data_IF_193616704794
#
_entry.id   IF_193616704794
#
_cell.length_a   1.000
_cell.length_b   1.000
_cell.length_c   1.000
_cell.angle_alpha   90.00
_cell.angle_beta   90.00
_cell.angle_gamma   90.00
#
_symmetry.space_group_name_H-M   'P 1'
#
loop_
_entity.id
_entity.type
_entity.pdbx_description
1 polymer ?
#
# COMPACT_ATOMS: atom_id res chain seq x y z
N UNK A 1 -32.21 -0.48 -12.31
CA UNK A 1 -30.79 -1.59 -12.73
C UNK A 1 -31.47 -3.22 -12.90
N UNK A 2 -31.21 -3.89 -14.25
CA UNK A 2 -32.18 -4.79 -14.48
C UNK A 2 -31.43 -6.46 -13.68
N UNK A 3 -31.69 -7.41 -13.77
CA UNK A 3 -31.70 -8.54 -12.89
C UNK A 3 -30.92 -9.51 -13.67
N UNK A 4 -30.73 -9.04 -15.12
CA UNK A 4 -29.25 -9.44 -16.12
C UNK A 4 -28.06 -9.34 -15.05
N UNK A 5 -28.11 -7.68 -15.08
CA UNK A 5 -26.81 -6.90 -14.86
C UNK A 5 -25.82 -8.03 -13.39
N UNK A 6 -26.66 -7.94 -12.23
CA UNK A 6 -26.81 -8.65 -11.13
C UNK A 6 -26.09 -9.89 -11.32
N UNK A 7 -26.71 -10.96 -12.41
CA UNK A 7 -26.18 -12.30 -13.11
C UNK A 7 -24.93 -12.18 -13.45
N UNK A 8 -24.55 -11.52 -14.24
CA UNK A 8 -23.45 -11.05 -14.68
C UNK A 8 -22.29 -10.97 -13.64
N UNK A 9 -22.44 -9.80 -12.91
CA UNK A 9 -21.75 -9.65 -11.28
C UNK A 9 -21.41 -10.71 -10.58
N UNK A 10 -22.09 -11.94 -10.82
CA UNK A 10 -22.30 -12.65 -9.49
C UNK A 10 -21.09 -13.53 -10.14
N UNK A 11 -21.36 -14.05 -11.66
CA UNK A 11 -20.24 -14.83 -12.40
C UNK A 11 -19.09 -14.22 -12.76
N UNK A 12 -18.52 -12.70 -12.84
CA UNK A 12 -17.42 -12.35 -13.16
C UNK A 12 -16.82 -11.88 -11.89
N UNK A 13 -17.24 -11.68 -10.34
CA UNK A 13 -16.61 -12.47 -9.37
C UNK A 13 -16.23 -13.03 -8.63
N UNK A 14 -17.64 -14.93 -9.14
CA UNK A 14 -16.95 -15.94 -8.35
C UNK A 14 -16.16 -16.93 -9.55
N UNK A 15 -15.96 -15.83 -10.68
CA UNK A 15 -14.59 -16.38 -11.34
C UNK A 15 -13.23 -15.96 -10.42
N UNK A 16 -13.38 -14.54 -10.64
CA UNK A 16 -11.97 -13.94 -9.68
C UNK A 16 -11.95 -14.50 -8.63
N UNK A 17 -12.95 -14.54 -7.39
CA UNK A 17 -12.77 -15.58 -6.26
C UNK A 17 -12.06 -16.99 -6.30
N UNK A 18 -12.49 -17.60 -7.91
CA UNK A 18 -12.05 -19.11 -7.84
C UNK A 18 -11.02 -18.73 -8.68
N UNK A 19 -10.88 -17.91 -9.51
CA UNK A 19 -8.81 -17.96 -9.81
C UNK A 19 -8.09 -17.46 -8.58
N UNK A 20 -8.83 -16.71 -7.85
CA UNK A 20 -7.69 -16.47 -6.67
C UNK A 20 -7.65 -17.62 -5.75
N UNK A 21 -8.57 -18.28 -5.22
CA UNK A 21 -8.14 -19.65 -4.60
C UNK A 21 -7.40 -20.50 -5.19
N UNK A 22 -7.56 -20.60 -6.57
CA UNK A 22 -6.41 -21.49 -7.55
C UNK A 22 -4.93 -20.97 -7.10
N UNK A 23 -4.89 -19.78 -7.07
CA UNK A 23 -3.33 -19.37 -6.97
C UNK A 23 -2.47 -19.27 -6.15
N UNK A 24 -3.66 -19.71 -5.01
CA UNK A 24 -2.93 -19.31 -3.40
C UNK A 24 -4.34 -20.01 -2.73
N UNK A 25 -3.95 -21.23 -2.49
CA UNK A 25 -5.20 -22.46 -1.61
C UNK A 25 -4.90 -22.29 -0.27
N UNK A 26 -3.99 -20.95 0.02
CA UNK A 26 -3.68 -21.43 1.50
C UNK A 26 -4.10 -19.74 2.00
N UNK A 27 -4.53 -18.96 1.67
CA UNK A 27 -4.81 -17.54 1.97
C UNK A 27 -6.27 -17.63 2.07
N UNK A 28 -6.49 -17.66 3.19
CA UNK A 28 -8.15 -17.54 3.26
C UNK A 28 -8.80 -16.09 2.76
N UNK A 29 -10.06 -16.26 2.04
CA UNK A 29 -11.00 -15.44 1.45
C UNK A 29 -11.42 -14.33 2.31
N UNK A 30 -11.62 -14.65 3.44
CA UNK A 30 -11.32 -13.70 4.92
C UNK A 30 -10.08 -12.33 5.30
N UNK A 31 -9.19 -12.69 4.66
CA UNK A 31 -8.34 -11.43 5.31
C UNK A 31 -8.15 -10.79 3.89
N UNK A 32 -9.14 -11.12 2.79
CA UNK A 32 -8.80 -9.84 1.61
C UNK A 32 -10.09 -9.43 1.55
N UNK A 33 -11.24 -9.30 2.30
CA UNK A 33 -12.61 -8.17 2.61
C UNK A 33 -11.97 -7.41 3.67
N UNK A 34 -11.36 -7.78 4.75
CA UNK A 34 -11.04 -7.18 5.63
C UNK A 34 -9.98 -6.05 5.54
N UNK A 35 -9.24 -6.11 3.79
CA UNK A 35 -8.42 -4.84 3.37
C UNK A 35 -9.18 -3.45 3.16
N UNK A 36 -10.45 -4.25 2.84
CA UNK A 36 -11.22 -2.63 2.46
C UNK A 36 -11.94 -2.16 2.80
N UNK A 37 -12.35 -2.64 4.40
CA UNK A 37 -13.60 -1.90 4.92
C UNK A 37 -12.98 -0.87 6.31
N UNK A 38 -11.71 -0.84 6.31
CA UNK A 38 -11.00 0.07 7.20
C UNK A 38 -10.73 1.43 6.86
N UNK A 39 -10.86 1.97 5.35
CA UNK A 39 -10.98 3.60 4.82
C UNK A 39 -12.21 4.19 5.94
N UNK A 40 -12.51 4.22 6.93
CA UNK A 40 -14.18 5.31 7.40
C UNK A 40 -13.52 5.60 8.50
N UNK A 41 -12.13 6.70 9.08
CA UNK A 41 -12.01 7.23 10.24
C UNK A 41 -12.60 8.73 10.18
N UNK A 42 -13.78 8.88 10.84
CA UNK A 42 -14.12 9.94 11.15
C UNK A 42 -13.36 10.62 12.96
N UNK A 43 -12.31 11.36 12.92
CA UNK A 43 -11.95 11.97 13.92
C UNK A 43 -11.21 13.19 14.25
N UNK A 44 -11.65 14.00 15.27
CA UNK A 44 -10.92 15.33 15.80
C UNK A 44 -9.29 15.34 16.33
N UNK A 45 -8.41 15.70 15.48
CA UNK A 45 -7.01 15.53 16.01
C UNK A 45 -6.78 15.96 17.18
N UNK A 46 -6.48 15.06 18.75
CA UNK A 46 -5.45 15.65 19.97
C UNK A 46 -4.46 14.37 19.09
N UNK A 47 -3.42 14.86 20.41
CA UNK A 47 -2.27 14.11 20.31
C UNK A 47 -2.80 12.47 21.51
N UNK A 48 -3.10 11.94 21.07
CA UNK A 48 -4.01 10.68 22.02
C UNK A 48 -3.49 9.20 21.39
N UNK A 49 -2.36 8.94 22.95
CA UNK A 49 -1.90 7.55 22.71
C UNK A 49 -3.01 7.05 22.17
N UNK A 50 -2.60 5.80 21.46
CA UNK A 50 -3.70 4.68 21.33
C UNK A 50 -4.31 3.89 22.83
N UNK A 51 -5.67 4.16 22.79
CA UNK A 51 -6.23 3.17 23.60
C UNK A 51 -5.68 1.65 23.56
N UNK A 52 -6.07 0.74 24.78
CA UNK A 52 -5.76 -0.40 24.55
C UNK A 52 -6.65 -1.15 23.63
N UNK A 53 -7.62 -0.94 23.53
CA UNK A 53 -8.78 -1.53 22.28
C UNK A 53 -7.87 -1.05 20.96
N UNK A 54 -7.55 0.27 20.72
CA UNK A 54 -6.93 0.14 19.57
C UNK A 54 -5.36 -0.65 19.33
N UNK A 55 -5.06 -0.67 20.37
CA UNK A 55 -3.97 -1.52 20.25
C UNK A 55 -4.06 -2.93 19.98
N UNK A 56 -5.03 -3.48 20.63
CA UNK A 56 -5.49 -5.12 20.22
C UNK A 56 -6.14 -4.93 18.83
N UNK A 57 -6.68 -3.97 17.95
CA UNK A 57 -7.37 -3.72 16.82
C UNK A 57 -6.26 -3.60 15.77
N UNK A 58 -4.98 -3.42 16.19
CA UNK A 58 -3.64 -3.19 15.30
C UNK A 58 -2.97 -4.04 15.16
N UNK A 59 -2.87 -4.90 16.32
CA UNK A 59 -2.13 -6.43 16.63
C UNK A 59 -2.88 -7.41 15.71
N UNK A 60 -4.30 -7.38 15.83
CA UNK A 60 -4.93 -8.32 14.60
C UNK A 60 -4.58 -7.72 13.21
N UNK A 61 -5.09 -6.57 13.01
CA UNK A 61 -5.19 -6.17 11.82
C UNK A 61 -3.62 -5.81 10.79
N UNK A 62 -2.60 -5.66 11.50
CA UNK A 62 -1.30 -5.45 11.34
C UNK A 62 -0.44 -6.98 11.49
N UNK A 63 -0.71 -7.95 11.62
CA UNK A 63 -0.42 -9.36 12.26
C UNK A 63 0.96 -8.92 13.25
N UNK A 64 0.98 -7.99 14.06
CA UNK A 64 1.74 -6.83 15.34
C UNK A 64 1.32 -8.02 17.04
N UNK A 65 1.06 -9.45 16.29
CA UNK A 65 1.20 -10.15 17.64
C UNK A 65 2.35 -10.16 18.62
N UNK A 66 2.07 -9.20 19.41
CA UNK A 66 2.80 -9.54 20.54
C UNK A 66 4.79 -8.87 19.92
N UNK A 67 5.29 -8.31 19.17
CA UNK A 67 6.19 -8.33 18.68
C UNK A 67 6.80 -7.00 19.60
N UNK A 68 8.20 -8.22 20.05
CA UNK A 68 9.38 -7.78 20.53
C UNK A 68 9.93 -6.56 19.96
N UNK A 69 9.41 -5.70 20.10
CA UNK A 69 10.33 -4.27 19.46
C UNK A 69 9.38 -3.15 18.66
N UNK A 70 7.95 -3.51 19.52
CA UNK A 70 6.99 -2.17 19.06
C UNK A 70 6.70 -1.61 20.35
N UNK A 71 6.39 -0.22 20.28
CA UNK A 71 6.65 0.83 21.44
C UNK A 71 5.81 1.58 21.13
N UNK A 72 4.62 2.19 22.03
CA UNK A 72 4.21 3.52 21.79
C UNK A 72 4.89 4.67 22.06
N UNK A 73 5.03 5.82 21.49
CA UNK A 73 5.52 7.12 21.65
C UNK A 73 5.00 7.90 23.05
N UNK A 74 6.27 7.79 24.46
CA UNK A 74 5.76 8.60 25.54
C UNK A 74 5.10 10.19 25.18
N UNK A 75 4.48 10.24 26.08
CA UNK A 75 3.81 12.15 26.01
C UNK A 75 4.65 12.66 25.86
N UNK A 76 4.59 13.82 25.14
CA UNK A 76 5.32 14.86 24.62
C UNK A 76 7.02 14.14 23.21
N UNK A 77 7.02 12.83 23.74
CA UNK A 77 7.73 12.53 22.48
C UNK A 77 7.87 13.14 20.97
N UNK A 78 8.99 13.23 20.09
CA UNK A 78 8.46 13.45 18.80
C UNK A 78 9.43 12.44 17.78
N UNK A 79 8.86 12.14 16.64
CA UNK A 79 8.77 11.15 15.69
C UNK A 79 10.96 11.57 15.36
N UNK A 80 11.03 12.70 15.50
CA UNK A 80 12.28 13.46 14.71
C UNK A 80 12.94 12.69 16.46
N UNK A 81 13.21 12.29 17.15
CA UNK A 81 14.17 12.16 18.40
C UNK A 81 14.00 10.65 18.21
N UNK A 82 14.35 9.74 17.42
CA UNK A 82 14.05 8.31 17.50
C UNK A 82 14.72 8.01 18.85
N UNK A 83 14.33 6.75 19.73
CA UNK A 83 15.52 6.25 20.59
C UNK A 83 16.00 5.01 19.77
N UNK A 84 17.27 5.04 19.83
CA UNK A 84 18.30 4.00 19.58
C UNK A 84 17.50 2.97 19.11
N UNK A 85 18.18 2.80 18.09
CA UNK A 85 17.38 1.17 17.66
C UNK A 85 16.21 0.78 17.21
N UNK A 86 15.56 2.42 17.14
CA UNK A 86 14.08 2.32 16.75
C UNK A 86 13.95 2.94 15.63
N UNK A 87 13.27 2.64 14.63
CA UNK A 87 12.27 3.94 13.95
C UNK A 87 10.54 4.23 14.18
N UNK A 88 10.43 5.24 13.76
CA UNK A 88 8.99 6.14 13.96
C UNK A 88 8.57 5.42 12.66
N UNK A 89 7.39 4.45 12.82
CA UNK A 89 6.23 4.45 11.82
C UNK A 89 4.76 4.97 12.39
N UNK A 90 4.72 5.55 11.16
CA UNK A 90 3.16 6.29 11.72
C UNK A 90 1.75 5.46 11.24
N UNK A 91 1.17 5.17 12.16
CA UNK A 91 0.05 4.33 12.48
C UNK A 91 -1.09 4.28 10.63
N UNK A 92 -1.14 5.59 10.65
CA UNK A 92 -1.59 6.03 8.73
C UNK A 92 -1.00 5.15 7.68
N UNK A 93 0.35 4.61 7.53
CA UNK A 93 1.22 4.50 6.65
C UNK A 93 0.64 2.38 6.98
N UNK A 94 0.41 1.85 8.06
CA UNK A 94 0.17 0.91 8.22
C UNK A 94 -0.99 0.29 7.56
N UNK A 95 -2.18 1.48 8.49
CA UNK A 95 -3.57 1.69 7.69
C UNK A 95 -3.54 1.36 5.95
N UNK A 96 -2.31 1.71 5.27
CA UNK A 96 -2.39 1.63 4.10
C UNK A 96 -1.43 0.83 3.61
N UNK A 97 -1.61 -0.62 4.52
CA UNK A 97 -1.13 -2.21 4.02
C UNK A 97 0.26 -2.35 4.35
N UNK A 98 1.27 -1.33 4.54
CA UNK A 98 2.45 -1.82 4.77
C UNK A 98 2.51 -2.20 6.45
N UNK A 99 3.42 -3.82 5.96
CA UNK A 99 3.76 -4.64 7.50
C UNK A 99 5.11 -4.37 7.49
N UNK A 100 5.42 -5.19 9.11
CA UNK A 100 7.07 -4.98 9.37
C UNK A 100 7.89 -5.66 8.71
N UNK A 101 7.47 -7.32 8.09
CA UNK A 101 8.01 -7.80 7.06
C UNK A 101 7.57 -7.33 5.71
N UNK A 102 8.56 -6.73 4.75
CA UNK A 102 8.59 -6.09 3.83
C UNK A 102 8.42 -6.92 2.56
N UNK A 103 7.58 -7.14 1.58
CA UNK A 103 8.32 -7.86 0.50
C UNK A 103 9.63 -7.71 -0.63
N UNK A 104 10.18 -8.43 -0.80
CA UNK A 104 11.41 -7.97 -1.46
C UNK A 104 11.53 -6.71 -2.94
N UNK A 105 10.39 -7.15 -3.50
CA UNK A 105 9.70 -5.50 -3.86
C UNK A 105 9.38 -4.24 -3.13
N UNK A 106 8.57 -4.26 -2.30
CA UNK A 106 8.70 -3.12 -1.04
C UNK A 106 9.46 -2.80 -0.83
N UNK A 107 10.41 -3.72 -0.21
CA UNK A 107 11.77 -3.02 0.22
C UNK A 107 12.91 -2.66 -1.35
N UNK A 108 12.73 -3.63 -2.52
CA UNK A 108 13.49 -2.76 -3.09
C UNK A 108 13.09 -1.31 -3.75
N UNK A 109 11.95 -0.78 -3.62
CA UNK A 109 11.12 0.48 -4.09
C UNK A 109 11.84 1.47 -3.45
N UNK A 110 11.72 0.96 -1.86
CA UNK A 110 12.32 1.98 -0.67
C UNK A 110 13.78 2.20 -0.80
N UNK A 111 14.67 1.42 -0.75
CA UNK A 111 16.13 1.09 -0.80
C UNK A 111 16.06 2.05 -2.09
N UNK A 112 16.12 1.75 -3.41
CA UNK A 112 16.43 2.48 -4.82
C UNK A 112 16.20 3.74 -4.87
N UNK A 113 14.47 4.36 -4.39
CA UNK A 113 14.31 5.49 -4.09
C UNK A 113 14.59 6.20 -2.92
N UNK A 114 15.31 5.66 -1.73
CA UNK A 114 15.86 6.32 -1.01
C UNK A 114 15.22 6.81 -0.11
N UNK A 115 13.86 6.33 0.54
CA UNK A 115 13.20 6.73 1.33
C UNK A 115 12.77 5.78 2.40
N UNK A 116 12.65 6.10 3.52
CA UNK A 116 13.02 5.51 4.93
C UNK A 116 11.49 5.64 5.33
N UNK A 117 11.03 4.43 5.88
CA UNK A 117 9.55 4.24 6.28
C UNK A 117 9.02 5.41 7.29
N UNK A 118 9.24 5.92 7.96
CA UNK A 118 9.14 7.42 8.46
C UNK A 118 8.95 8.68 7.41
N UNK A 119 9.10 8.98 6.12
CA UNK A 119 8.96 9.65 4.96
C UNK A 119 8.09 9.04 4.68
N UNK A 120 7.35 7.79 4.18
CA UNK A 120 6.62 7.28 3.67
C UNK A 120 5.13 8.07 3.87
N UNK A 121 4.35 8.85 2.63
CA UNK A 121 2.93 9.05 3.03
C UNK A 121 1.71 7.49 2.93
N UNK A 122 1.16 8.02 3.93
CA UNK A 122 0.04 6.93 3.21
C UNK A 122 -0.10 6.55 1.95
N UNK A 123 -0.81 7.45 1.14
CA UNK A 123 -0.40 7.45 -0.17
C UNK A 123 0.53 6.70 -1.20
N UNK A 124 1.24 7.30 -0.60
CA UNK A 124 2.70 6.49 -1.09
C UNK A 124 3.01 4.90 -0.93
N UNK A 125 2.93 4.59 0.28
CA UNK A 125 2.44 3.07 0.60
C UNK A 125 1.48 2.34 0.22
N UNK A 126 -0.05 3.18 -0.27
CA UNK A 126 -0.76 2.59 -0.90
C UNK A 126 -0.65 2.22 -2.53
N UNK A 127 -0.08 3.15 -3.29
CA UNK A 127 0.46 2.43 -4.21
C UNK A 127 1.50 1.86 -4.55
N UNK A 128 2.62 1.52 -3.72
CA UNK A 128 3.32 0.12 -3.81
C UNK A 128 2.56 -1.27 -3.72
N UNK A 129 1.76 -1.01 -2.08
CA UNK A 129 0.88 -2.52 -2.23
C UNK A 129 -0.11 -1.95 -3.09
N UNK A 130 -0.93 -1.71 -3.71
CA UNK A 130 -1.72 -2.07 -4.66
C UNK A 130 -1.16 -2.25 -5.84
N UNK A 131 -0.04 -1.61 -6.20
CA UNK A 131 1.02 -2.28 -7.55
C UNK A 131 1.43 -3.76 -6.73
N UNK A 132 2.18 -3.93 -6.31
CA UNK A 132 2.51 -5.48 -6.04
C UNK A 132 1.07 -6.26 -5.74
N UNK A 133 0.24 -6.43 -4.80
CA UNK A 133 -1.07 -7.09 -5.43
C UNK A 133 -2.18 -7.04 -6.80
N UNK A 134 -2.05 -5.94 -7.49
CA UNK A 134 -2.65 -6.07 -8.49
C UNK A 134 -1.48 -7.12 -9.49
N UNK A 135 -0.14 -6.99 -9.26
CA UNK A 135 0.96 -7.70 -10.43
C UNK A 135 0.64 -8.95 -9.83
N UNK A 136 0.89 -9.60 -8.44
CA UNK A 136 0.45 -11.03 -8.03
C UNK A 136 -0.72 -11.59 -8.48
N UNK A 137 -1.49 -10.62 -8.24
CA UNK A 137 -3.42 -11.49 -8.77
C UNK A 137 -3.40 -11.74 -10.49
N UNK A 138 -2.59 -10.92 -11.60
CA UNK A 138 -2.38 -11.50 -12.25
C UNK A 138 -1.34 -12.50 -12.57
N UNK A 139 -0.92 -13.02 -11.75
CA UNK A 139 0.41 -14.02 -11.98
C UNK A 139 1.70 -13.58 -12.34
N UNK A 140 2.24 -12.05 -12.40
CA UNK A 140 3.20 -11.58 -12.22
C UNK A 140 3.95 -11.47 -11.41
N UNK A 141 5.23 -11.52 -11.31
CA UNK A 141 5.97 -10.99 -10.43
C UNK A 141 6.07 -9.29 -10.34
N UNK A 142 6.06 -8.58 -9.11
CA UNK A 142 6.28 -7.03 -8.97
C UNK A 142 7.20 -6.37 -9.34
N UNK A 143 7.79 -5.84 -10.59
CA UNK A 143 9.19 -5.24 -10.79
C UNK A 143 9.45 -3.70 -10.65
N UNK A 144 10.63 -3.46 -9.99
CA UNK A 144 10.61 -2.15 -9.62
C UNK A 144 10.44 -1.24 -10.97
N UNK A 145 11.36 -1.58 -12.26
CA UNK A 145 11.23 -0.90 -13.09
C UNK A 145 9.80 -0.45 -13.67
N UNK A 146 9.15 -1.57 -13.74
CA UNK A 146 7.27 -1.27 -14.19
C UNK A 146 6.55 -0.71 -12.95
N UNK A 147 7.11 -0.84 -11.98
CA UNK A 147 6.43 0.51 -11.40
C UNK A 147 6.94 1.90 -11.75
N UNK A 148 8.36 2.30 -11.61
CA UNK A 148 8.91 3.45 -12.10
C UNK A 148 8.52 3.72 -13.62
N UNK A 149 7.89 3.19 -14.47
CA UNK A 149 7.18 3.07 -15.66
C UNK A 149 5.97 3.91 -14.97
N UNK A 150 5.07 3.73 -13.66
CA UNK A 150 3.58 4.59 -13.81
C UNK A 150 4.15 5.38 -13.27
N UNK A 151 4.88 4.87 -12.13
CA UNK A 151 5.04 6.28 -10.85
C UNK A 151 5.68 7.46 -10.80
N UNK A 152 6.29 8.54 -10.82
CA UNK A 152 7.16 8.81 -10.45
C UNK A 152 7.87 9.50 -9.07
N UNK A 153 8.81 9.17 -8.58
CA UNK A 153 9.15 9.29 -7.17
C UNK A 153 9.37 11.14 -6.67
N UNK A 154 9.31 11.18 -5.78
CA UNK A 154 9.25 13.20 -5.00
C UNK A 154 9.27 12.92 -3.88
N UNK A 155 10.44 13.86 -3.71
CA UNK A 155 10.56 14.09 -1.78
C UNK A 155 10.13 15.67 -1.55
N UNK A 156 9.61 15.74 -1.16
CA UNK A 156 9.01 17.37 -0.74
C UNK A 156 9.39 17.57 0.82
N UNK A 157 10.05 18.23 1.14
CA UNK A 157 10.80 18.35 2.73
C UNK A 157 10.80 16.87 2.97
N UNK A 158 10.27 15.97 4.67
CA UNK A 158 10.61 14.93 5.04
C UNK A 158 9.59 13.93 4.36
N UNK A 159 8.84 14.35 3.45
CA UNK A 159 7.95 12.99 2.54
C UNK A 159 8.31 12.46 1.68
N UNK A 160 8.08 11.52 1.96
CA UNK A 160 8.12 10.46 0.10
C UNK A 160 6.48 10.71 -0.51
N UNK A 161 6.48 10.79 -1.39
CA UNK A 161 5.42 10.43 -2.86
C UNK A 161 5.88 9.75 -3.91
N UNK A 162 4.93 8.97 -4.46
CA UNK A 162 4.50 8.56 -5.66
C UNK A 162 3.83 9.62 -6.35
N UNK A 163 3.98 10.46 -7.38
CA UNK A 163 3.07 10.61 -8.34
C UNK A 163 2.92 10.07 -9.64
N UNK A 164 1.51 10.19 -10.11
CA UNK A 164 1.55 9.19 -11.52
C UNK A 164 1.72 10.19 -12.43
N UNK A 165 2.44 9.47 -13.76
CA UNK A 165 3.17 10.12 -14.80
C UNK A 165 2.64 10.36 -15.52
N UNK A 166 2.68 12.15 -16.38
CA UNK A 166 2.20 12.45 -17.51
C UNK A 166 1.46 11.62 -18.32
N UNK A 167 0.06 11.34 -18.78
CA UNK A 167 0.02 10.19 -19.93
C UNK A 167 0.16 9.12 -19.99
N UNK A 168 0.42 8.98 -18.43
CA UNK A 168 0.09 7.15 -18.09
C UNK A 168 -1.18 6.83 -17.32
N UNK A 169 -1.47 5.84 -17.66
CA UNK A 169 -2.52 5.32 -16.83
C UNK A 169 -2.39 4.74 -15.77
N UNK A 170 -2.10 4.96 -14.63
CA UNK A 170 -1.32 4.49 -13.47
C UNK A 170 -2.50 3.23 -13.17
N UNK A 171 -1.86 1.96 -12.77
CA UNK A 171 -3.29 1.03 -11.86
C UNK A 171 -2.91 1.29 -10.81
N UNK A 172 -2.73 2.33 -10.14
CA UNK A 172 -3.27 3.15 -8.95
C UNK A 172 -3.57 4.53 -8.76
N UNK A 173 -5.48 4.57 -8.22
CA UNK A 173 -5.28 5.91 -8.63
C UNK A 173 -4.81 6.99 -7.16
N UNK A 174 -4.02 8.30 -8.27
CA UNK A 174 -3.55 9.00 -7.10
C UNK A 174 -4.65 9.78 -5.90
N UNK A 175 -4.44 9.34 -4.69
CA UNK A 175 -5.40 9.67 -3.71
C UNK A 175 -4.77 10.52 -3.05
N UNK A 176 -5.72 11.52 -2.08
CA UNK A 176 -5.32 12.12 -1.27
C UNK A 176 -4.44 11.54 -0.04
N UNK A 177 -3.20 12.48 0.18
CA UNK A 177 -2.98 11.68 1.76
C UNK A 177 -3.25 12.12 3.05
N UNK A 178 -4.71 11.83 3.71
CA UNK A 178 -5.01 11.96 4.48
C UNK A 178 -4.57 13.11 5.56
N UNK A 179 -5.26 14.81 5.75
CA UNK A 179 -5.19 15.26 6.68
C UNK A 179 -4.01 14.60 7.88
N UNK A 180 -3.40 15.38 8.64
CA UNK A 180 -2.71 14.72 10.00
C UNK A 180 -2.89 13.88 9.90
N UNK A 181 -2.09 12.43 8.92
CA UNK A 181 -1.80 11.40 9.06
C UNK A 181 -0.07 11.00 10.04
N UNK A 182 0.58 12.17 10.02
CA UNK A 182 1.66 11.84 11.03
C UNK A 182 1.07 12.01 12.23
N UNK A 183 -0.21 12.52 13.17
CA UNK A 183 -0.54 12.50 14.48
C UNK A 183 -0.14 11.07 15.31
N UNK A 184 -0.35 10.22 14.74
CA UNK A 184 -0.04 8.76 15.50
C UNK A 184 0.87 8.34 14.79
N UNK A 185 1.96 7.58 15.43
CA UNK A 185 3.01 6.60 15.38
C UNK A 185 3.34 5.78 16.50
N UNK A 186 4.22 4.43 15.86
CA UNK A 186 4.87 4.08 17.41
C UNK A 186 5.98 3.38 16.72
N UNK A 187 7.14 3.78 17.85
CA UNK A 187 8.40 3.14 17.65
C UNK A 187 8.51 1.63 17.20
N UNK A 188 9.09 1.27 16.57
CA UNK A 188 9.56 0.37 15.79
C UNK A 188 10.77 -0.71 15.55
N UNK A 189 11.74 -1.24 16.60
CA UNK A 189 13.09 -1.92 16.54
C UNK A 189 13.21 -1.78 14.69
N UNK A 190 14.68 -1.15 14.67
CA UNK A 190 15.21 -1.15 13.53
C UNK A 190 15.27 -2.78 12.55
N UNK A 191 15.49 -3.40 12.97
CA UNK A 191 15.39 -5.05 12.59
C UNK A 191 14.25 -5.23 12.33
N UNK A 192 13.55 -5.12 12.75
CA UNK A 192 11.93 -5.57 12.14
C UNK A 192 11.18 -4.52 11.14
N UNK A 193 12.21 -3.74 10.32
CA UNK A 193 11.44 -3.03 9.35
C UNK A 193 12.41 -3.01 7.72
N UNK A 194 13.37 -3.90 7.82
CA UNK A 194 14.55 -4.36 7.18
C UNK A 194 15.60 -3.48 7.22
N UNK A 195 16.71 -3.77 6.21
CA UNK A 195 18.36 -3.54 6.86
C UNK A 195 18.21 -2.02 7.07
N UNK A 196 17.42 -0.62 6.78
CA UNK A 196 16.86 0.67 6.87
C UNK A 196 18.29 0.98 6.36
N UNK A 197 18.96 0.91 5.50
CA UNK A 197 19.96 1.85 4.76
C UNK A 197 19.50 2.25 3.38
N UNK A 198 18.74 3.17 3.63
CA UNK A 198 18.00 3.68 2.47
C UNK A 198 18.84 5.33 2.17
N UNK A 199 19.96 4.77 1.80
CA UNK A 199 20.58 5.90 0.73
C UNK A 199 19.96 6.08 -0.29
N UNK A 200 20.16 7.68 0.16
CA UNK A 200 19.31 8.63 -1.47
C UNK A 200 20.27 8.37 -2.41
N UNK A 201 20.38 7.28 -2.70
CA UNK A 201 20.85 7.48 -4.15
C UNK A 201 19.85 8.46 -5.16
N UNK A 202 21.01 9.34 -5.49
CA UNK A 202 19.88 9.89 -6.68
C UNK A 202 19.89 9.43 -8.46
N UNK A 203 19.14 8.47 -8.10
CA UNK A 203 19.21 7.76 -9.76
C UNK A 203 18.39 8.99 -10.22
N UNK A 204 18.78 8.94 -11.29
CA UNK A 204 17.93 10.61 -12.64
C UNK A 204 16.58 9.72 -12.52
N UNK A 205 15.92 10.41 -12.53
CA UNK A 205 14.39 10.03 -12.74
C UNK A 205 14.46 9.61 -14.58
N UNK A 206 14.64 8.85 -14.49
CA UNK A 206 14.90 8.36 -16.52
C UNK A 206 13.56 7.35 -16.28
N UNK A 207 12.83 7.54 -17.03
CA UNK A 207 11.29 6.74 -17.74
C UNK A 207 12.65 5.45 -18.42
N UNK A 208 12.21 4.39 -17.50
CA UNK A 208 13.04 3.09 -18.08
C UNK A 208 13.12 3.05 -19.78
N UNK A 209 13.82 3.20 -20.45
CA UNK A 209 13.03 3.00 -21.85
C UNK A 209 12.65 1.10 -21.68
N UNK A 210 11.42 0.99 -21.78
CA UNK A 210 10.74 -0.17 -21.95
C UNK A 210 11.78 -1.13 -23.60
N UNK A 211 12.20 -2.16 -23.25
CA UNK A 211 12.87 -2.55 -24.19
C UNK A 211 11.73 -2.65 -25.68
N UNK A 212 11.93 -1.83 -26.46
CA UNK A 212 11.06 -1.72 -27.51
C UNK A 212 10.76 -3.35 -27.87
N UNK A 213 11.29 -4.31 -27.85
CA UNK A 213 10.86 -6.09 -28.21
C UNK A 213 10.32 -6.94 -26.98
N UNK A 214 9.75 -6.36 -26.30
CA UNK A 214 9.47 -7.15 -24.83
C UNK A 214 7.82 -7.10 -25.21
N UNK A 215 7.16 -7.35 -25.94
CA UNK A 215 5.62 -7.71 -25.84
C UNK A 215 5.16 -8.29 -24.77
N UNK A 216 5.51 -9.03 -23.86
CA UNK A 216 5.20 -9.37 -22.82
C UNK A 216 5.58 -8.39 -21.44
N UNK A 217 6.04 -7.08 -22.31
CA UNK A 217 5.76 -6.14 -21.06
C UNK A 217 5.10 -5.26 -21.11
N UNK A 218 4.39 -5.14 -22.82
CA UNK A 218 3.20 -4.37 -23.19
C UNK A 218 2.22 -5.10 -22.92
N UNK A 219 2.46 -6.73 -22.70
CA UNK A 219 0.48 -6.99 -22.64
C UNK A 219 0.50 -7.06 -20.85
N UNK A 220 1.54 -7.40 -20.15
CA UNK A 220 1.86 -7.59 -19.04
C UNK A 220 1.44 -5.92 -18.33
N UNK A 221 1.66 -4.58 -18.81
CA UNK A 221 0.84 -3.42 -18.52
C UNK A 221 -0.47 -3.23 -19.03
N UNK A 222 -0.91 -3.30 -20.31
CA UNK A 222 -2.60 -3.98 -20.27
C UNK A 222 -3.27 -4.77 -19.45
N UNK A 223 -2.53 -5.87 -19.14
CA UNK A 223 -3.44 -6.62 -18.50
C UNK A 223 -3.49 -6.10 -16.91
N UNK A 224 -2.29 -5.40 -16.04
CA UNK A 224 -1.89 -4.81 -15.20
C UNK A 224 -3.39 -3.24 -15.38
N UNK A 225 -3.57 -2.80 -16.14
CA UNK A 225 -4.70 -1.54 -16.51
C UNK A 225 -6.10 -1.96 -16.77
N UNK A 226 -5.93 -3.18 -17.39
CA UNK A 226 -7.49 -3.78 -17.69
C UNK A 226 -8.10 -4.44 -16.23
N UNK A 227 -6.98 -4.83 -15.17
CA UNK A 227 -7.70 -5.27 -13.89
C UNK A 227 -7.71 -4.28 -13.26
N UNK A 228 -6.70 -2.91 -12.70
CA UNK A 228 -7.51 -1.80 -12.44
C UNK A 228 -8.69 -1.33 -13.15
N UNK A 229 -8.98 -1.01 -14.06
CA UNK A 229 -10.12 -0.43 -14.64
C UNK A 229 -11.59 -0.93 -14.21
N UNK A 230 -11.59 -2.60 -14.28
CA UNK A 230 -12.46 -3.27 -13.92
C UNK A 230 -12.88 -2.96 -12.39
N UNK A 231 -11.42 -3.51 -11.48
CA UNK A 231 -11.41 -3.04 -9.77
C UNK A 231 -12.02 -1.22 -9.41
N UNK A 232 -11.26 -0.27 -9.98
CA UNK A 232 -12.01 0.74 -10.20
C UNK A 232 -13.75 1.09 -10.40
N UNK A 233 -13.91 0.35 -11.04
CA UNK A 233 -15.94 0.19 -11.78
C UNK A 233 -16.44 -0.49 -10.40
N UNK A 234 -15.66 -1.47 -10.16
CA UNK A 234 -16.57 -2.43 -9.05
C UNK A 234 -16.70 -1.39 -7.85
N UNK A 235 -15.57 -0.53 -7.58
CA UNK A 235 -15.67 -0.23 -5.96
C UNK A 235 -16.32 1.01 -6.18
N UNK A 236 -16.46 1.62 -7.56
CA UNK A 236 -17.31 2.81 -7.46
C UNK A 236 -18.93 2.75 -7.24
N UNK A 237 -19.11 1.52 -8.64
CA UNK A 237 -20.60 1.02 -8.22
C UNK A 237 -20.92 0.72 -6.66
N UNK A 238 -20.33 0.14 -6.17
CA UNK A 238 -20.39 -0.82 -4.74
C UNK A 238 -20.67 0.68 -3.64
N UNK A 239 -19.61 1.40 -3.79
CA UNK A 239 -19.89 2.98 -2.96
C UNK A 239 -21.35 3.61 -2.83
N UNK A 240 -21.66 3.63 -4.54
CA UNK A 240 -23.13 4.02 -4.99
C UNK A 240 -24.45 3.42 -4.66
N UNK A 241 -24.50 1.90 -4.03
CA UNK A 241 -25.21 1.64 -4.22
C UNK A 241 -25.77 1.28 -2.69
N UNK A 242 -24.98 2.19 -1.79
CA UNK A 242 -25.82 2.10 -0.16
C UNK A 242 -26.19 1.35 0.02
N UNK A 243 -26.36 -0.08 0.31
CA UNK A 243 -26.90 -0.97 1.34
C UNK A 243 -25.70 -0.89 2.31
N UNK A 244 -26.10 0.19 3.39
CA UNK A 244 -25.69 0.18 4.70
C UNK A 244 -26.64 -0.49 5.55
#
# INVERSE_FOLDING_TARGET
MSRLFIISFVEEFTRFLFIFSSFSPHLPLSGFIFFFSSFVSHGKSSRILPSATEYHQLEITSGLTSLEGVEFPSPGSSISSPTSGKIGVYLKTLDAGIRFHLTDFQEEVFQKDGCSLQMLTPNAVNKVVLFEMICRANGYLPYYFVFKFFFRFSVTGNKCTFSVRRGGHAPVPDGRTPKNWQDKWLWVKHELVGSGRYRANAFADTIPKLFPHNQGVADYLKSVQAFYFAYVVFYTLSVDTGCS
#
